data_IF_054477211501
#
_entry.id   IF_054477211501
#
_cell.length_a   1.000
_cell.length_b   1.000
_cell.length_c   1.000
_cell.angle_alpha   90.00
_cell.angle_beta   90.00
_cell.angle_gamma   90.00
#
_symmetry.space_group_name_H-M   'P 1'
#
loop_
_entity.id
_entity.type
_entity.pdbx_description
1 polymer ?
#
# COMPACT_ATOMS: atom_id res chain seq x y z
N UNK A 1 -3.79 -12.29 30.21
CA UNK A 1 -4.02 -11.31 30.15
C UNK A 1 -2.39 -10.42 29.90
N UNK A 2 -2.09 -9.51 28.59
CA UNK A 2 -0.79 -9.72 28.25
C UNK A 2 0.03 -9.07 29.27
N UNK A 3 0.05 -8.44 30.15
CA UNK A 3 0.82 -7.59 30.96
C UNK A 3 1.48 -8.48 32.00
N UNK A 4 0.80 -9.82 32.48
CA UNK A 4 1.11 -11.05 33.16
C UNK A 4 2.31 -12.06 32.49
N UNK A 5 2.20 -12.12 30.84
CA UNK A 5 3.48 -12.71 30.35
C UNK A 5 4.79 -11.94 29.65
N UNK A 6 4.43 -10.32 29.84
CA UNK A 6 5.22 -9.76 28.92
C UNK A 6 6.93 -9.93 29.65
N UNK A 7 7.14 -10.41 30.43
CA UNK A 7 8.73 -11.11 30.63
C UNK A 7 8.89 -12.12 30.29
N UNK A 8 7.92 -13.27 29.62
CA UNK A 8 8.51 -14.04 28.90
C UNK A 8 8.62 -13.80 27.47
N UNK A 9 8.18 -12.53 26.74
CA UNK A 9 8.12 -12.56 25.55
C UNK A 9 8.87 -11.08 25.20
N UNK A 10 9.50 -11.15 23.76
CA UNK A 10 10.22 -10.27 23.04
C UNK A 10 9.17 -8.77 23.41
N UNK A 11 9.92 -8.12 22.43
CA UNK A 11 9.35 -6.91 21.91
C UNK A 11 8.42 -6.82 21.41
N UNK A 12 8.74 -7.52 20.28
CA UNK A 12 7.57 -7.65 19.28
C UNK A 12 6.45 -8.84 19.36
N UNK A 13 6.86 -9.95 20.17
CA UNK A 13 6.02 -10.77 20.60
C UNK A 13 4.95 -10.37 21.26
N UNK A 14 5.29 -9.27 22.65
CA UNK A 14 4.64 -9.16 23.10
C UNK A 14 3.74 -7.93 22.49
N UNK A 15 3.85 -7.05 21.70
CA UNK A 15 3.46 -6.35 20.63
C UNK A 15 2.26 -6.64 20.10
N UNK A 16 2.21 -7.72 19.56
CA UNK A 16 1.41 -8.68 18.35
C UNK A 16 0.58 -9.60 19.37
N UNK A 17 1.22 -9.73 20.56
CA UNK A 17 0.21 -10.71 21.41
C UNK A 17 -0.73 -9.49 22.30
N UNK A 18 -0.28 -8.58 22.45
CA UNK A 18 -1.74 -7.88 23.04
C UNK A 18 -2.12 -7.55 21.87
N UNK A 19 -1.92 -7.02 20.81
CA UNK A 19 -3.21 -6.65 19.77
C UNK A 19 -3.96 -8.04 19.23
N UNK A 20 -3.62 -8.78 19.11
CA UNK A 20 -4.63 -9.98 19.26
C UNK A 20 -5.56 -10.31 20.63
N UNK A 21 -4.71 -10.47 21.60
CA UNK A 21 -5.48 -10.10 22.64
C UNK A 21 -6.59 -8.94 23.04
N UNK A 22 -6.01 -7.64 22.58
CA UNK A 22 -7.30 -6.60 22.68
C UNK A 22 -8.66 -7.02 21.75
N UNK A 23 -8.03 -7.14 20.77
CA UNK A 23 -9.11 -7.56 19.43
C UNK A 23 -9.90 -8.46 19.82
N UNK A 24 -9.43 -9.69 20.27
CA UNK A 24 -10.02 -10.56 20.78
C UNK A 24 -11.15 -10.59 21.72
N UNK A 25 -10.91 -9.94 22.82
CA UNK A 25 -11.69 -9.33 24.30
C UNK A 25 -12.82 -8.46 23.02
N UNK A 26 -12.55 -7.46 22.69
CA UNK A 26 -13.34 -6.32 21.93
C UNK A 26 -14.20 -7.02 21.12
N UNK A 27 -13.86 -8.37 20.20
CA UNK A 27 -15.01 -8.83 19.44
C UNK A 27 -15.98 -9.38 20.71
N UNK A 28 -15.68 -9.94 21.64
CA UNK A 28 -16.89 -9.84 22.82
C UNK A 28 -17.66 -8.90 23.32
N UNK A 29 -17.24 -7.77 23.34
CA UNK A 29 -17.40 -6.17 24.20
C UNK A 29 -18.72 -5.86 23.40
N UNK A 30 -19.73 -4.91 23.78
CA UNK A 30 -20.40 -4.57 23.35
C UNK A 30 -20.01 -3.58 22.95
N UNK A 31 -21.18 -3.12 21.70
CA UNK A 31 -20.47 -2.04 20.48
C UNK A 31 -20.58 -0.55 20.93
N UNK A 32 -19.93 0.05 20.60
CA UNK A 32 -19.98 1.87 21.13
C UNK A 32 -21.29 2.63 20.75
N UNK A 33 -21.64 2.78 21.25
CA UNK A 33 -22.94 3.89 20.91
C UNK A 33 -22.92 5.29 20.88
N UNK A 34 -23.60 6.21 19.48
CA UNK A 34 -23.14 7.74 19.41
C UNK A 34 -24.64 8.33 18.63
N UNK A 35 -24.56 8.87 19.87
CA UNK A 35 -25.24 9.93 19.61
C UNK A 35 -24.87 10.89 18.72
N UNK A 36 -26.34 10.63 17.57
CA UNK A 36 -26.04 11.66 16.16
C UNK A 36 -26.69 12.47 15.65
N UNK A 37 -26.52 13.40 15.04
CA UNK A 37 -27.16 14.66 14.54
C UNK A 37 -26.81 15.47 13.34
N UNK A 38 -28.27 15.27 12.67
CA UNK A 38 -28.86 15.50 11.24
C UNK A 38 -28.93 16.51 11.31
N UNK A 39 -28.73 18.12 11.12
CA UNK A 39 -29.31 19.18 10.37
C UNK A 39 -29.52 19.96 9.24
N UNK A 40 -30.50 19.96 8.68
CA UNK A 40 -30.66 20.55 7.39
C UNK A 40 -31.19 22.24 7.30
N UNK A 41 -30.34 23.33 7.20
CA UNK A 41 -30.83 24.50 7.19
C UNK A 41 -30.57 25.24 6.05
N UNK A 42 -32.12 25.64 6.08
CA UNK A 42 -32.06 26.30 5.01
C UNK A 42 -32.26 28.13 4.87
N UNK A 43 -32.11 28.65 3.88
CA UNK A 43 -31.81 30.28 4.16
C UNK A 43 -33.27 30.60 3.91
N UNK A 44 -33.58 31.48 4.36
CA UNK A 44 -34.51 32.66 4.30
C UNK A 44 -34.57 33.90 3.53
N UNK A 45 -34.46 33.40 1.92
CA UNK A 45 -34.20 34.04 0.82
C UNK A 45 -34.89 33.82 -0.30
N UNK A 46 -35.25 34.47 -1.69
CA UNK A 46 -35.89 34.43 -2.71
C UNK A 46 -34.94 33.19 -3.24
N UNK A 47 -33.74 32.77 -3.09
CA UNK A 47 -33.42 31.48 -3.60
C UNK A 47 -33.41 30.56 -2.35
N UNK A 48 -33.49 29.39 -2.39
CA UNK A 48 -33.24 28.60 -1.10
C UNK A 48 -32.29 28.10 -1.55
N UNK A 49 -31.03 28.33 -0.43
CA UNK A 49 -29.88 27.21 -0.42
C UNK A 49 -30.33 26.23 1.24
N UNK A 50 -29.61 25.90 1.00
CA UNK A 50 -29.79 24.20 1.78
C UNK A 50 -28.28 23.67 2.39
N UNK A 51 -27.74 23.89 3.78
CA UNK A 51 -26.61 23.55 4.15
C UNK A 51 -27.33 22.67 4.76
N UNK A 52 -25.92 21.45 4.98
CA UNK A 52 -26.05 20.32 5.86
C UNK A 52 -24.74 20.07 6.85
N UNK A 53 -25.17 19.50 8.25
CA UNK A 53 -24.35 19.68 9.31
C UNK A 53 -24.53 18.20 9.67
N UNK A 54 -23.20 17.26 9.78
CA UNK A 54 -23.85 16.23 10.69
C UNK A 54 -22.82 16.33 11.80
N UNK A 55 -23.25 16.03 12.85
CA UNK A 55 -22.52 15.64 14.05
C UNK A 55 -22.91 14.27 14.91
N UNK A 56 -21.77 14.17 15.46
CA UNK A 56 -21.64 13.21 16.15
C UNK A 56 -21.18 13.43 17.76
N UNK A 57 -21.78 12.37 18.99
CA UNK A 57 -20.98 12.25 19.87
C UNK A 57 -21.03 10.89 20.55
N UNK A 58 -19.65 10.74 21.50
CA UNK A 58 -19.77 9.54 21.77
C UNK A 58 -20.24 8.65 22.84
N UNK A 59 -21.37 8.41 23.52
CA UNK A 59 -21.92 7.98 24.42
C UNK A 59 -21.65 6.79 24.79
N UNK A 60 -20.93 5.86 24.73
CA UNK A 60 -20.66 4.55 25.39
C UNK A 60 -19.37 3.95 24.42
N UNK A 61 -18.03 4.21 25.00
CA UNK A 61 -17.39 3.10 24.03
C UNK A 61 -17.28 2.14 24.07
N UNK A 62 -18.01 1.13 24.43
CA UNK A 62 -17.60 -0.22 24.34
C UNK A 62 -16.70 -1.37 23.95
N UNK A 63 -16.35 -1.56 22.61
CA UNK A 63 -15.25 -1.92 22.63
C UNK A 63 -13.85 -1.04 22.35
N UNK A 64 -14.40 0.19 21.90
CA UNK A 64 -13.41 0.73 21.81
C UNK A 64 -12.59 1.50 23.04
N UNK A 65 -12.88 0.90 23.65
CA UNK A 65 -12.01 0.67 25.24
C UNK A 65 -10.60 0.20 25.17
N UNK A 66 -10.93 -0.88 24.51
CA UNK A 66 -9.81 -2.03 24.36
C UNK A 66 -8.74 -1.61 22.69
N UNK A 67 -9.89 -1.81 22.14
CA UNK A 67 -9.34 -1.75 20.48
C UNK A 67 -9.83 -0.08 19.75
N UNK A 68 -9.15 0.17 19.16
CA UNK A 68 -9.74 1.48 18.24
C UNK A 68 -9.06 0.76 16.67
N UNK A 69 -9.84 0.67 15.87
CA UNK A 69 -8.98 0.61 14.23
C UNK A 69 -8.52 1.75 13.84
N UNK A 70 -7.02 1.90 13.53
CA UNK A 70 -6.46 2.36 12.94
C UNK A 70 -6.83 2.42 11.75
N UNK A 71 -7.12 4.15 10.99
CA UNK A 71 -6.97 3.62 9.62
C UNK A 71 -6.13 4.75 9.12
N UNK A 72 -5.66 4.53 7.82
CA UNK A 72 -4.67 5.10 6.98
C UNK A 72 -5.24 6.62 6.36
N UNK A 73 -6.76 6.51 6.07
CA UNK A 73 -6.55 7.89 5.30
C UNK A 73 -7.70 8.65 6.48
N UNK A 74 -7.76 8.66 7.34
CA UNK A 74 -8.48 9.98 8.72
C UNK A 74 -7.45 10.61 8.98
N UNK A 75 -7.88 11.61 9.07
CA UNK A 75 -7.44 13.03 9.81
C UNK A 75 -8.61 12.93 10.87
N UNK A 76 -7.61 13.26 12.31
CA UNK A 76 -8.45 12.96 13.38
C UNK A 76 -9.56 13.98 13.99
N UNK A 77 -10.02 14.71 12.54
CA UNK A 77 -11.49 15.66 12.98
C UNK A 77 -12.92 14.75 12.74
N UNK A 78 -12.50 14.00 11.67
CA UNK A 78 -14.11 12.93 12.28
C UNK A 78 -14.38 11.97 12.99
N UNK A 79 -13.99 12.03 14.28
CA UNK A 79 -14.16 11.20 15.40
C UNK A 79 -15.58 11.96 16.23
N UNK A 80 -15.42 13.49 16.31
CA UNK A 80 -15.98 13.96 17.12
C UNK A 80 -16.49 15.30 16.97
N UNK A 81 -17.05 15.48 15.77
CA UNK A 81 -18.01 16.66 15.21
C UNK A 81 -19.38 17.16 16.64
N UNK A 82 -18.82 17.91 17.31
CA UNK A 82 -20.26 18.46 18.12
C UNK A 82 -21.12 19.29 17.52
N UNK A 83 -21.91 19.46 17.17
CA UNK A 83 -22.90 20.41 16.72
C UNK A 83 -23.91 20.30 18.14
N UNK A 84 -24.21 21.83 18.54
CA UNK A 84 -25.29 22.15 19.89
C UNK A 84 -26.34 21.60 19.35
N UNK A 85 -27.17 21.44 20.09
CA UNK A 85 -28.83 21.32 20.20
C UNK A 85 -29.37 22.42 19.56
N UNK A 86 -30.29 21.47 18.82
CA UNK A 86 -31.11 22.40 17.34
C UNK A 86 -32.47 21.67 17.58
N UNK A 87 -33.24 22.63 17.88
CA UNK A 87 -34.81 22.71 17.87
C UNK A 87 -35.49 23.27 16.63
N UNK A 88 -36.09 21.74 16.01
CA UNK A 88 -37.02 21.99 14.36
C UNK A 88 -37.66 23.35 14.00
N UNK A 89 -37.30 24.35 13.12
CA UNK A 89 -37.71 25.47 13.16
C UNK A 89 -37.01 26.78 13.68
N UNK A 90 -35.81 26.41 14.37
CA UNK A 90 -35.36 27.49 14.74
C UNK A 90 -34.40 28.47 13.93
N UNK A 91 -34.76 29.38 14.00
CA UNK A 91 -33.79 30.35 13.31
C UNK A 91 -32.24 30.41 13.61
N UNK A 92 -31.58 30.42 13.12
CA UNK A 92 -30.03 30.50 13.59
C UNK A 92 -29.48 31.83 13.00
N UNK A 93 -28.83 32.55 13.31
CA UNK A 93 -28.11 33.83 13.32
C UNK A 93 -26.57 32.93 11.93
N UNK A 94 -26.83 33.75 11.27
CA UNK A 94 -25.52 33.73 10.23
C UNK A 94 -24.39 34.40 10.56
N UNK A 95 -23.56 33.74 11.17
CA UNK A 95 -21.85 34.89 11.32
C UNK A 95 -21.20 35.26 10.47
N UNK A 96 -20.25 33.88 9.94
CA UNK A 96 -19.68 33.51 9.04
C UNK A 96 -20.00 32.97 7.59
N UNK A 97 -19.76 33.61 6.02
CA UNK A 97 -19.68 32.13 5.41
C UNK A 97 -18.04 32.27 4.24
N UNK A 98 -18.05 31.22 5.18
CA UNK A 98 -16.41 30.92 4.29
C UNK A 98 -16.57 30.32 2.84
N UNK A 99 -16.02 30.80 1.89
CA UNK A 99 -16.04 30.04 0.62
C UNK A 99 -14.47 29.19 0.56
N UNK A 100 -14.14 27.64 0.51
CA UNK A 100 -12.73 27.21 -0.13
C UNK A 100 -13.32 26.21 -1.12
N UNK A 101 -12.21 26.90 -2.66
CA UNK A 101 -11.93 26.11 -3.50
C UNK A 101 -11.41 24.64 -3.08
N UNK A 102 -11.55 23.27 -3.61
CA UNK A 102 -11.09 22.07 -3.46
C UNK A 102 -10.57 21.87 -5.10
N UNK A 103 -10.21 20.92 -5.29
CA UNK A 103 -10.20 20.31 -6.57
C UNK A 103 -9.87 18.23 -5.77
N UNK A 104 -10.41 17.96 -6.98
CA UNK A 104 -10.58 16.30 -6.59
C UNK A 104 -9.27 15.98 -7.08
N UNK A 105 -8.62 15.22 -5.86
CA UNK A 105 -7.33 14.53 -6.15
C UNK A 105 -7.49 12.78 -6.09
N UNK A 106 -6.12 12.27 -7.36
CA UNK A 106 -6.13 10.97 -7.61
C UNK A 106 -6.04 10.08 -5.60
N UNK A 107 -6.88 9.02 -6.41
CA UNK A 107 -6.82 8.07 -5.18
C UNK A 107 -5.42 7.76 -4.29
N UNK A 108 -5.36 7.52 -3.17
CA UNK A 108 -3.99 7.10 -2.60
C UNK A 108 -3.61 5.97 -2.66
N UNK A 109 -2.16 6.27 -2.72
CA UNK A 109 -1.34 5.59 -2.74
C UNK A 109 -1.57 4.06 -1.69
N UNK A 110 -1.15 2.69 -2.14
CA UNK A 110 -1.31 1.61 -1.24
C UNK A 110 -0.41 2.10 -0.20
N UNK A 111 -0.73 2.00 1.09
CA UNK A 111 0.01 1.20 2.14
C UNK A 111 0.19 -0.49 2.14
N UNK A 112 1.23 -1.36 2.87
CA UNK A 112 1.25 -2.44 3.25
C UNK A 112 0.11 -2.64 3.20
N UNK A 113 -0.91 -2.15 4.51
CA UNK A 113 -2.04 -2.79 5.29
C UNK A 113 -3.31 -2.31 4.05
N UNK A 114 -3.24 -1.58 3.24
CA UNK A 114 -4.23 -1.56 2.40
C UNK A 114 -4.12 -2.19 1.14
N UNK A 115 -2.77 -2.43 1.07
CA UNK A 115 -2.26 -3.03 -0.32
C UNK A 115 -2.79 -4.88 -0.13
N UNK A 116 -2.73 -5.67 1.18
CA UNK A 116 -2.95 -6.81 1.82
C UNK A 116 -4.64 -6.85 1.98
N UNK A 117 -5.56 -5.72 1.95
CA UNK A 117 -6.86 -5.30 2.08
C UNK A 117 -7.61 -5.58 0.35
N UNK A 118 -6.24 -5.14 -0.08
CA UNK A 118 -6.99 -5.44 -1.87
C UNK A 118 -6.85 -6.27 -2.45
N UNK A 119 -5.59 -6.85 -1.90
CA UNK A 119 -5.67 -8.60 -2.42
C UNK A 119 -6.87 -9.51 -2.22
N UNK A 120 -7.21 -9.10 -0.62
CA UNK A 120 -8.26 -10.40 -0.13
C UNK A 120 -9.56 -9.88 -1.10
N UNK A 121 -9.64 -8.59 -0.90
CA UNK A 121 -11.03 -8.30 -1.62
C UNK A 121 -10.70 -8.50 -3.32
N UNK A 122 -9.93 -8.92 -3.62
CA UNK A 122 -9.86 -9.24 -5.35
C UNK A 122 -9.58 -11.15 -5.79
N UNK A 123 -8.95 -11.21 -3.87
CA UNK A 123 -8.88 -12.74 -4.26
C UNK A 123 -7.81 -13.16 -4.61
N UNK A 124 -6.87 -12.33 -4.30
CA UNK A 124 -5.49 -12.67 -5.09
C UNK A 124 -4.30 -12.94 -3.43
N UNK A 125 -4.01 -14.08 -3.76
CA UNK A 125 -3.25 -14.85 -2.41
C UNK A 125 -3.91 -15.03 -1.26
N UNK A 126 -3.46 -15.41 -0.12
CA UNK A 126 -4.31 -15.70 1.10
C UNK A 126 -3.30 -15.38 2.15
N UNK A 127 -3.92 -15.67 3.85
CA UNK A 127 -3.19 -14.89 4.48
C UNK A 127 -2.12 -15.48 4.79
N UNK A 128 -1.42 -16.49 4.35
CA UNK A 128 0.03 -17.10 4.15
C UNK A 128 0.94 -16.58 3.71
N UNK A 129 0.50 -16.10 2.70
CA UNK A 129 1.47 -15.36 0.74
C UNK A 129 1.12 -14.38 1.33
N UNK A 130 0.28 -12.95 1.78
CA UNK A 130 0.03 -11.42 1.61
C UNK A 130 1.58 -10.81 1.92
N UNK A 131 2.22 -11.36 3.03
CA UNK A 131 3.39 -10.88 3.47
C UNK A 131 4.53 -11.06 2.62
N UNK A 132 4.84 -11.99 1.92
CA UNK A 132 5.79 -12.69 1.13
C UNK A 132 5.59 -11.66 -0.24
N UNK A 133 4.39 -11.67 -0.83
CA UNK A 133 3.79 -10.89 -2.12
C UNK A 133 4.54 -9.37 -1.91
N UNK A 134 4.45 -9.02 -0.55
CA UNK A 134 4.59 -7.48 -0.50
C UNK A 134 6.35 -7.21 0.14
N UNK A 135 7.26 -8.15 0.70
CA UNK A 135 8.23 -7.96 1.02
C UNK A 135 8.78 -8.74 -0.50
N UNK A 136 8.22 -9.39 -1.40
CA UNK A 136 9.19 -9.72 -2.56
C UNK A 136 8.95 -8.50 -3.38
N UNK A 137 8.03 -7.73 -3.78
CA UNK A 137 8.17 -6.75 -4.84
C UNK A 137 9.10 -5.31 -3.87
N UNK A 138 9.23 -5.53 -2.72
CA UNK A 138 10.05 -4.43 -1.98
C UNK A 138 11.37 -4.82 -2.33
N UNK A 139 11.65 -6.21 -1.90
CA UNK A 139 12.91 -6.65 -2.17
C UNK A 139 13.67 -6.48 -3.50
N UNK A 140 13.06 -6.97 -4.33
CA UNK A 140 13.04 -6.52 -5.97
C UNK A 140 13.24 -5.80 -6.75
N UNK A 141 13.31 -4.66 -5.56
CA UNK A 141 12.84 -3.29 -6.23
C UNK A 141 12.12 -2.84 -7.37
N UNK A 142 10.78 -3.69 -7.08
CA UNK A 142 9.54 -3.21 -8.03
C UNK A 142 8.83 -1.91 -7.31
N UNK A 143 8.79 -2.03 -6.50
CA UNK A 143 8.23 -0.86 -5.11
C UNK A 143 9.22 -0.33 -3.94
N UNK A 144 8.95 1.09 -3.99
CA UNK A 144 9.63 1.50 -2.63
C UNK A 144 9.07 2.01 -2.06
N UNK A 145 9.38 2.34 -0.81
CA UNK A 145 8.60 2.75 0.33
C UNK A 145 8.65 4.12 0.91
N UNK A 146 7.63 4.95 0.56
CA UNK A 146 8.12 5.99 1.03
C UNK A 146 6.83 6.76 2.07
N UNK A 147 7.91 6.87 2.98
CA UNK A 147 7.14 6.74 4.83
C UNK A 147 6.16 5.63 4.50
N UNK A 148 4.85 5.33 4.73
CA UNK A 148 4.06 4.44 5.23
C UNK A 148 3.31 3.75 3.60
N UNK A 149 3.83 4.85 2.37
CA UNK A 149 3.44 4.33 1.16
C UNK A 149 4.21 3.99 0.41
N UNK A 150 3.37 3.15 -0.83
CA UNK A 150 4.36 2.30 -1.82
C UNK A 150 4.49 2.53 -2.94
N UNK A 151 5.04 3.38 -3.61
CA UNK A 151 5.10 3.74 -4.77
C UNK A 151 6.09 2.85 -6.06
N UNK A 152 5.31 2.61 -6.95
CA UNK A 152 6.20 1.90 -8.31
C UNK A 152 7.60 2.58 -8.93
N UNK A 153 8.63 1.83 -8.97
CA UNK A 153 9.99 2.37 -9.23
C UNK A 153 9.89 2.28 -10.86
N UNK A 154 10.72 3.09 -11.49
CA UNK A 154 11.07 2.53 -13.05
C UNK A 154 10.99 1.54 -13.25
N UNK A 155 12.17 0.48 -12.79
CA UNK A 155 12.39 -0.22 -12.78
C UNK A 155 10.56 -1.85 -13.21
N UNK A 156 10.09 -1.25 -11.89
CA UNK A 156 8.43 -2.15 -11.87
C UNK A 156 7.69 -2.16 -12.55
N UNK A 157 7.77 0.03 -13.03
CA UNK A 157 6.98 -0.02 -14.64
C UNK A 157 7.08 -0.81 -15.76
N UNK A 158 8.80 -0.98 -15.92
CA UNK A 158 9.40 -1.52 -17.39
C UNK A 158 8.55 -3.25 -17.04
N UNK A 159 8.99 -3.55 -16.00
CA UNK A 159 8.65 -5.24 -15.99
C UNK A 159 7.20 -5.41 -15.97
N UNK A 160 6.09 -4.40 -15.27
CA UNK A 160 5.34 -4.73 -15.06
C UNK A 160 4.31 -4.35 -16.48
N UNK A 161 4.47 -3.49 -17.19
CA UNK A 161 4.70 -3.53 -18.84
C UNK A 161 4.40 -4.97 -19.96
N UNK A 162 5.99 -4.74 -19.67
CA UNK A 162 6.66 -5.84 -20.68
C UNK A 162 5.74 -6.75 -20.25
N UNK A 163 5.51 -7.54 -18.82
CA UNK A 163 5.06 -8.66 -18.45
C UNK A 163 3.27 -8.73 -19.02
N UNK A 164 2.63 -7.59 -18.76
CA UNK A 164 1.36 -7.65 -18.99
C UNK A 164 1.18 -7.44 -20.66
N UNK A 165 2.07 -6.56 -21.48
CA UNK A 165 2.42 -7.08 -23.18
C UNK A 165 2.56 -8.25 -23.44
N UNK A 166 3.62 -9.31 -22.88
CA UNK A 166 3.76 -10.40 -22.81
C UNK A 166 2.78 -11.92 -23.07
N UNK A 167 2.22 -11.70 -21.55
CA UNK A 167 1.28 -12.25 -20.92
C UNK A 167 0.18 -12.17 -20.57
N UNK A 168 -0.58 -11.52 -21.75
CA UNK A 168 -2.25 -10.63 -20.96
C UNK A 168 -3.54 -11.26 -20.37
N UNK A 169 -2.97 -12.81 -20.61
CA UNK A 169 -4.13 -13.36 -20.27
C UNK A 169 -3.54 -14.38 -19.05
N UNK A 170 -2.35 -14.46 -18.44
CA UNK A 170 -2.47 -14.84 -17.27
C UNK A 170 -1.90 -13.67 -16.46
N UNK A 171 -1.14 -12.51 -16.77
CA UNK A 171 -1.02 -11.54 -15.78
C UNK A 171 -2.25 -10.41 -16.06
N UNK A 172 -2.90 -11.39 -14.95
CA UNK A 172 -4.33 -10.16 -14.72
C UNK A 172 -4.91 -10.71 -13.22
N UNK A 173 -5.96 -10.19 -12.73
CA UNK A 173 -6.64 -10.24 -11.72
C UNK A 173 -7.31 -11.18 -11.31
N UNK A 174 -7.93 -11.49 -12.54
CA UNK A 174 -8.97 -12.76 -12.75
C UNK A 174 -8.44 -14.04 -12.74
N UNK A 175 -7.53 -13.61 -13.27
CA UNK A 175 -6.76 -15.41 -13.81
C UNK A 175 -6.07 -15.83 -12.60
N UNK A 176 -5.42 -15.00 -11.33
CA UNK A 176 -4.66 -14.76 -10.76
C UNK A 176 -5.90 -15.35 -9.32
N UNK A 177 -6.67 -14.64 -9.25
CA UNK A 177 -8.07 -15.58 -8.33
C UNK A 177 -8.38 -16.15 -8.85
N UNK A 178 -8.88 -16.79 -9.95
CA UNK A 178 -9.39 -18.41 -10.31
C UNK A 178 -7.96 -19.15 -9.58
N UNK A 179 -6.87 -19.14 -10.48
CA UNK A 179 -5.77 -20.01 -9.62
C UNK A 179 -5.74 -20.29 -8.31
N UNK A 180 -6.14 -19.27 -7.45
CA UNK A 180 -6.12 -19.46 -6.25
C UNK A 180 -7.21 -19.98 -5.53
N UNK A 181 -8.65 -20.02 -6.46
CA UNK A 181 -9.52 -20.78 -6.29
C UNK A 181 -9.98 -22.24 -6.04
N UNK A 182 -8.70 -22.44 -7.59
CA UNK A 182 -8.59 -23.65 -7.91
C UNK A 182 -7.58 -24.63 -7.28
N UNK A 183 -6.85 -23.81 -6.04
CA UNK A 183 -5.86 -24.62 -5.54
C UNK A 183 -6.78 -24.74 -4.30
N UNK A 184 -7.46 -23.77 -3.48
CA UNK A 184 -8.34 -24.26 -2.68
C UNK A 184 -9.08 -25.36 -3.03
N UNK A 185 -10.29 -25.52 -3.80
CA UNK A 185 -10.48 -26.98 -4.74
C UNK A 185 -9.55 -28.33 -4.40
N UNK A 186 -8.20 -27.90 -5.21
CA UNK A 186 -7.48 -29.18 -4.95
C UNK A 186 -7.40 -29.45 -3.44
N UNK A 187 -6.96 -28.63 -2.92
CA UNK A 187 -7.13 -28.93 -1.06
C UNK A 187 -8.07 -29.64 -0.81
N UNK A 188 -9.76 -29.54 -1.15
CA UNK A 188 -10.45 -29.38 -0.53
C UNK A 188 -10.78 -30.92 -1.37
N UNK A 189 -10.11 -31.60 -2.31
CA UNK A 189 -10.29 -32.70 -2.83
C UNK A 189 -11.25 -32.51 -3.54
N UNK A 190 -11.70 -31.55 -4.45
CA UNK A 190 -12.79 -31.29 -5.44
C UNK A 190 -12.05 -31.52 -6.64
N UNK A 191 -10.79 -31.16 -6.69
CA UNK A 191 -10.24 -31.08 -7.76
C UNK A 191 -8.81 -31.88 -8.01
N UNK A 192 -8.31 -32.47 -9.21
CA UNK A 192 -7.00 -32.81 -9.71
C UNK A 192 -6.09 -31.85 -9.83
N UNK A 193 -4.83 -31.43 -8.84
CA UNK A 193 -3.78 -30.76 -8.71
C UNK A 193 -3.54 -31.14 -10.54
N UNK A 194 -2.95 -32.43 -10.66
CA UNK A 194 -2.56 -32.62 -12.32
C UNK A 194 -3.26 -31.81 -13.72
N UNK A 195 -4.83 -31.90 -13.26
CA UNK A 195 -5.54 -31.34 -14.55
C UNK A 195 -5.00 -29.58 -14.24
N UNK A 196 -5.02 -28.59 -12.95
CA UNK A 196 -5.26 -27.42 -12.83
C UNK A 196 -3.52 -27.08 -13.62
N UNK A 197 -2.58 -28.07 -13.63
CA UNK A 197 -1.22 -27.70 -14.27
C UNK A 197 -1.00 -27.96 -15.54
N UNK A 198 -1.73 -28.74 -16.26
CA UNK A 198 -1.91 -28.68 -17.48
C UNK A 198 -2.53 -28.01 -18.34
N UNK A 199 -3.82 -27.38 -17.64
CA UNK A 199 -4.60 -26.27 -18.12
C UNK A 199 -3.86 -25.12 -18.17
N UNK A 200 -3.02 -24.92 -17.47
CA UNK A 200 -2.04 -23.62 -17.40
C UNK A 200 -0.92 -23.99 -17.71
N UNK A 201 -0.17 -24.78 -18.09
CA UNK A 201 0.68 -25.06 -18.48
C UNK A 201 1.09 -25.25 -19.81
N UNK A 202 0.41 -25.52 -20.79
CA UNK A 202 0.21 -26.16 -22.42
C UNK A 202 -0.06 -24.47 -23.08
N UNK A 203 -0.84 -23.47 -22.44
CA UNK A 203 -1.15 -21.95 -23.30
C UNK A 203 0.03 -21.44 -22.88
N UNK A 204 0.87 -21.68 -21.54
CA UNK A 204 1.58 -20.93 -20.86
C UNK A 204 3.21 -21.39 -22.13
N UNK A 205 3.51 -22.47 -22.28
CA UNK A 205 4.29 -22.52 -23.10
C UNK A 205 4.47 -22.59 -24.15
N UNK A 206 3.06 -22.18 -24.60
CA UNK A 206 3.08 -21.72 -26.54
C UNK A 206 3.54 -20.74 -26.35
N UNK A 207 3.18 -19.46 -25.14
CA UNK A 207 3.23 -18.39 -25.33
C UNK A 207 4.59 -17.54 -24.67
N UNK A 208 5.75 -18.55 -24.27
CA UNK A 208 6.77 -18.37 -23.62
C UNK A 208 7.63 -18.76 -25.25
N UNK A 209 7.54 -19.65 -25.63
CA UNK A 209 7.95 -19.80 -27.07
C UNK A 209 8.05 -18.71 -27.98
N UNK A 210 7.16 -18.27 -28.37
CA UNK A 210 6.69 -17.25 -29.74
C UNK A 210 7.71 -16.16 -28.59
N UNK A 211 7.12 -15.80 -27.09
CA UNK A 211 7.87 -14.41 -26.57
C UNK A 211 9.54 -14.60 -27.13
N UNK A 212 10.13 -15.35 -26.28
CA UNK A 212 11.62 -15.99 -26.75
C UNK A 212 11.58 -15.40 -28.56
N UNK A 213 10.81 -15.80 -29.36
CA UNK A 213 11.39 -15.56 -30.62
C UNK A 213 11.79 -14.02 -30.59
N UNK A 214 10.64 -13.31 -30.14
CA UNK A 214 10.12 -12.06 -30.48
C UNK A 214 10.84 -11.09 -29.80
N UNK A 215 11.26 -11.01 -28.60
CA UNK A 215 11.53 -10.31 -27.45
C UNK A 215 12.45 -9.24 -27.88
N UNK A 216 12.75 -8.76 -28.14
CA UNK A 216 13.60 -7.42 -28.34
C UNK A 216 14.02 -7.12 -27.15
N UNK A 217 15.74 -6.93 -27.19
CA UNK A 217 15.94 -6.32 -25.28
C UNK A 217 15.74 -4.93 -25.22
N UNK A 218 14.76 -5.24 -24.09
CA UNK A 218 14.37 -3.86 -23.23
C UNK A 218 15.26 -3.34 -22.59
N UNK A 219 15.66 -1.91 -22.90
CA UNK A 219 16.61 -1.74 -21.70
C UNK A 219 15.55 -0.40 -21.15
N UNK A 220 15.87 -0.75 -19.73
CA UNK A 220 15.30 0.15 -18.54
C UNK A 220 15.64 1.36 -18.76
N UNK A 221 15.26 2.81 -18.92
CA UNK A 221 15.79 4.21 -18.56
C UNK A 221 16.47 4.34 -18.22
N UNK A 222 17.97 4.48 -17.96
CA UNK A 222 19.21 4.94 -17.40
C UNK A 222 18.84 6.35 -16.39
N UNK A 223 18.42 6.40 -15.17
CA UNK A 223 18.98 7.71 -14.33
C UNK A 223 19.98 8.31 -14.51
N UNK A 224 20.42 9.56 -14.79
CA UNK A 224 21.73 9.85 -14.61
C UNK A 224 21.53 10.57 -13.36
N UNK A 225 23.06 10.41 -12.74
CA UNK A 225 23.21 10.51 -11.62
C UNK A 225 24.18 12.09 -11.51
N UNK A 226 24.56 12.88 -10.57
CA UNK A 226 24.87 13.69 -10.31
C UNK A 226 26.92 13.77 -10.26
N UNK A 227 26.92 12.44 -10.09
CA UNK A 227 28.70 11.86 -10.58
C UNK A 227 29.24 11.49 -11.63
N UNK A 228 30.58 12.30 -11.64
CA UNK A 228 31.10 12.18 -12.88
C UNK A 228 32.17 10.88 -13.16
N UNK A 229 32.60 10.35 -13.93
CA UNK A 229 33.20 8.78 -13.79
C UNK A 229 34.71 9.38 -13.89
N UNK A 230 35.64 8.95 -12.41
CA UNK A 230 36.87 9.15 -12.44
C UNK A 230 37.49 8.92 -13.64
N UNK A 231 37.18 7.66 -14.52
CA UNK A 231 38.26 7.63 -15.33
C UNK A 231 37.90 8.34 -16.82
N UNK A 232 36.90 8.50 -17.37
CA UNK A 232 36.44 8.86 -18.77
C UNK A 232 35.82 10.26 -18.61
N UNK A 233 35.63 11.01 -17.45
CA UNK A 233 34.79 12.30 -17.38
C UNK A 233 33.35 12.19 -17.35
N UNK A 234 32.55 10.96 -18.34
CA UNK A 234 31.16 11.12 -18.37
C UNK A 234 30.29 10.89 -17.45
N UNK A 235 29.30 11.63 -17.38
CA UNK A 235 28.32 11.54 -16.33
C UNK A 235 27.51 9.84 -16.07
N UNK A 236 27.99 9.29 -14.89
CA UNK A 236 27.55 8.03 -14.33
C UNK A 236 26.29 8.36 -14.11
N UNK A 237 25.46 6.52 -14.60
CA UNK A 237 24.64 6.31 -14.73
C UNK A 237 24.04 5.31 -13.49
N UNK A 238 22.47 5.58 -13.03
CA UNK A 238 22.24 4.39 -11.81
C UNK A 238 21.79 3.39 -12.60
N UNK A 239 22.00 2.14 -12.19
CA UNK A 239 21.48 1.22 -12.99
C UNK A 239 21.35 -0.20 -11.58
N UNK A 240 20.20 -0.90 -12.06
CA UNK A 240 20.03 -1.69 -10.68
C UNK A 240 20.34 -3.26 -11.35
N UNK A 241 21.32 -3.73 -10.00
CA UNK A 241 22.05 -5.02 -10.12
C UNK A 241 21.35 -6.15 -8.81
N UNK A 242 22.01 -7.05 -8.68
CA UNK A 242 21.07 -8.06 -8.13
C UNK A 242 21.36 -7.64 -6.75
N UNK A 243 22.29 -6.63 -5.98
CA UNK A 243 22.44 -6.02 -4.78
C UNK A 243 21.90 -4.61 -4.68
N UNK A 244 21.27 -4.42 -5.30
CA UNK A 244 20.68 -3.02 -5.66
C UNK A 244 20.80 -2.30 -6.53
N UNK A 245 20.51 -0.65 -6.09
CA UNK A 245 21.10 0.04 -6.90
C UNK A 245 22.66 0.43 -7.00
N UNK A 246 23.35 0.58 -8.29
CA UNK A 246 24.77 0.86 -8.37
C UNK A 246 25.07 2.03 -9.21
N UNK A 247 26.41 2.67 -9.32
CA UNK A 247 26.78 4.23 -10.29
C UNK A 247 27.83 3.28 -11.34
N UNK A 248 27.27 3.16 -12.64
CA UNK A 248 28.00 2.47 -14.13
C UNK A 248 28.50 4.26 -14.74
N UNK A 249 29.31 3.70 -15.63
CA UNK A 249 29.76 4.60 -16.37
C UNK A 249 29.20 4.30 -17.71
N UNK A 250 28.50 4.97 -18.65
CA UNK A 250 28.16 4.77 -20.00
C UNK A 250 28.73 4.46 -20.77
N UNK A 251 30.61 4.71 -20.75
CA UNK A 251 31.37 4.24 -21.46
C UNK A 251 31.31 2.75 -21.98
N UNK A 252 30.82 2.19 -21.34
CA UNK A 252 30.90 0.17 -21.55
C UNK A 252 30.75 0.38 -22.26
N UNK A 253 31.65 -1.04 -23.22
CA UNK A 253 32.79 -1.85 -22.42
C UNK A 253 34.08 -0.86 -22.71
N UNK A 254 34.20 0.58 -23.33
CA UNK A 254 35.30 0.61 -23.03
C UNK A 254 35.82 1.74 -21.61
N UNK A 255 35.05 1.89 -21.04
CA UNK A 255 35.08 2.39 -19.19
C UNK A 255 34.02 0.98 -18.81
N UNK A 256 34.95 0.38 -17.73
CA UNK A 256 34.03 -0.51 -16.80
C UNK A 256 33.88 0.09 -15.35
N UNK A 257 33.82 1.13 -15.39
CA UNK A 257 34.05 1.80 -14.25
C UNK A 257 32.75 1.46 -13.33
N UNK A 258 32.58 0.99 -12.22
CA UNK A 258 31.02 0.78 -11.38
C UNK A 258 31.35 1.33 -9.89
N UNK A 259 31.10 2.14 -9.48
CA UNK A 259 30.52 2.70 -8.21
C UNK A 259 29.27 2.38 -7.28
N UNK A 260 29.51 1.75 -5.57
CA UNK A 260 28.47 1.27 -5.36
C UNK A 260 27.65 2.65 -5.40
N UNK A 261 25.96 2.54 -5.37
CA UNK A 261 25.03 3.74 -4.75
C UNK A 261 24.89 4.27 -3.51
N UNK A 262 26.16 5.06 -3.19
CA UNK A 262 26.10 5.44 -1.29
C UNK A 262 25.22 6.64 -1.19
N UNK A 263 23.86 6.53 -0.42
CA UNK A 263 23.55 7.66 -0.18
C UNK A 263 24.18 8.42 1.36
N UNK A 264 24.82 9.55 1.06
CA UNK A 264 25.02 10.37 2.24
C UNK A 264 24.22 10.88 3.34
N UNK A 265 24.13 10.33 4.40
CA UNK A 265 23.39 10.65 5.65
C UNK A 265 24.32 11.68 6.11
N UNK A 266 24.06 13.31 6.38
CA UNK A 266 24.58 14.45 7.17
C UNK A 266 24.87 13.90 8.03
N UNK A 267 24.94 13.11 9.00
CA UNK A 267 25.45 12.59 10.32
C UNK A 267 26.83 11.59 9.95
N UNK A 268 27.88 12.08 11.03
CA UNK A 268 29.19 11.45 10.98
C UNK A 268 29.00 10.19 12.01
N UNK A 269 29.87 9.52 11.33
CA UNK A 269 29.83 8.08 11.98
C UNK A 269 30.34 8.53 13.39
N UNK A 270 29.81 8.14 14.63
CA UNK A 270 29.38 7.87 16.19
C UNK A 270 30.87 7.09 16.60
N UNK A 271 31.42 6.50 15.54
CA UNK A 271 32.72 5.60 15.90
C UNK A 271 34.19 6.01 15.38
N UNK A 272 33.74 6.47 14.26
CA UNK A 272 35.03 7.05 13.43
C UNK A 272 35.18 8.22 12.94
N UNK A 273 33.93 9.30 13.00
CA UNK A 273 34.04 10.28 12.60
C UNK A 273 33.94 10.12 11.28
N UNK A 274 33.82 9.45 10.46
CA UNK A 274 33.32 9.81 9.10
C UNK A 274 32.31 9.84 8.71
N UNK A 275 32.51 10.77 7.36
CA UNK A 275 30.60 11.29 6.82
C UNK A 275 30.62 10.34 6.12
#
# INVERSE_FOLDING_TARGET
>A
EPDKIKANLTTDQYKLYKLIYNRFIASQMASAEYDTVSATINTDTKNVYSFKANGQILKFKGFMTLYVEDRDDKTNEDLESKIPELTIGETLKKDKLETKQSFTEPPARYTEASLVKALEEKGIGRPSTYATIISTIIDRHYVEKNQKQLAPTELGKVVNKLLVESFPDIINVEFTANIENQFDEVAEGKEEWKEVLREFYAPFEKELKKIDEELEHVQVKEEESNIKCEKCGRTMVIKYGRYGKFLACPGYPECKNIKPFETKIDVPCPVCGAD
#
